data_IF_080512144939
#
_entry.id   IF_080512144939
#
_cell.length_a   1.000
_cell.length_b   1.000
_cell.length_c   1.000
_cell.angle_alpha   90.00
_cell.angle_beta   90.00
_cell.angle_gamma   90.00
#
_symmetry.space_group_name_H-M   'P 1'
#
loop_
_entity.id
_entity.type
_entity.pdbx_description
1 polymer ?
#
# COMPACT_ATOMS: atom_id res chain seq x y z
N UNK A 1 -10.09 1.65 -29.27
CA UNK A 1 -8.98 1.01 -28.56
C UNK A 1 -9.30 0.88 -26.88
N UNK A 2 -9.69 -0.29 -26.32
CA UNK A 2 -9.60 -0.44 -25.39
C UNK A 2 -8.33 -0.55 -24.54
N UNK A 3 -7.78 0.52 -23.92
CA UNK A 3 -6.53 0.72 -23.29
C UNK A 3 -6.59 -0.43 -21.91
N UNK A 4 -5.57 -1.34 -21.93
CA UNK A 4 -5.56 -2.29 -20.94
C UNK A 4 -4.97 -1.91 -19.66
N UNK A 5 -5.71 -1.62 -18.52
CA UNK A 5 -4.97 -1.07 -17.79
C UNK A 5 -4.16 -2.19 -16.41
N UNK A 6 -3.07 -1.90 -15.78
CA UNK A 6 -2.19 -2.57 -15.11
C UNK A 6 -2.29 -1.78 -13.74
N UNK A 7 -2.41 -2.59 -12.71
CA UNK A 7 -2.00 -2.20 -11.39
C UNK A 7 -1.06 -2.06 -10.61
N UNK A 8 -0.38 -0.98 -10.56
CA UNK A 8 0.74 -0.94 -9.86
C UNK A 8 0.92 -0.78 -8.01
N UNK A 9 1.53 -2.43 -7.53
CA UNK A 9 1.27 -2.83 -6.28
C UNK A 9 2.05 -1.68 -5.13
N UNK A 10 3.11 -1.22 -6.81
CA UNK A 10 4.07 -0.05 -5.21
C UNK A 10 2.76 1.27 -5.14
N UNK A 11 2.33 1.89 -5.94
CA UNK A 11 1.27 2.93 -6.28
C UNK A 11 0.15 2.69 -6.04
N UNK A 12 -0.09 1.98 -5.68
CA UNK A 12 -1.93 1.75 -5.74
C UNK A 12 -2.35 2.28 -6.74
N UNK A 13 -1.98 2.52 -7.67
CA UNK A 13 -2.37 3.13 -9.08
C UNK A 13 -3.01 2.15 -10.09
N UNK A 14 -3.73 2.40 -11.65
CA UNK A 14 -4.28 1.92 -12.33
C UNK A 14 -3.48 2.87 -13.28
N UNK A 15 -2.35 1.92 -14.17
CA UNK A 15 -1.35 2.54 -15.12
C UNK A 15 -1.91 1.71 -16.49
N UNK A 16 -1.70 2.70 -17.37
CA UNK A 16 -1.99 1.51 -19.10
C UNK A 16 -0.56 0.86 -19.38
N UNK A 17 -1.14 -0.28 -19.48
CA UNK A 17 -0.01 -1.55 -19.99
C UNK A 17 1.23 -1.18 -20.63
N UNK A 18 0.69 -0.21 -21.52
CA UNK A 18 1.82 0.12 -22.55
C UNK A 18 2.65 1.31 -22.06
N UNK A 19 2.57 1.96 -20.87
CA UNK A 19 3.10 2.79 -19.73
C UNK A 19 3.93 1.72 -18.71
N UNK A 20 3.46 0.86 -18.47
CA UNK A 20 3.85 0.04 -17.06
C UNK A 20 5.56 -0.75 -17.27
N UNK A 21 6.08 -0.44 -18.23
CA UNK A 21 7.42 -0.91 -18.30
C UNK A 21 8.38 0.76 -17.69
N UNK A 22 8.17 1.87 -18.39
CA UNK A 22 8.51 2.87 -18.22
C UNK A 22 8.31 3.71 -16.45
N UNK A 23 6.39 2.98 -16.21
CA UNK A 23 6.48 3.31 -14.79
C UNK A 23 7.18 2.85 -13.74
N UNK A 24 7.72 0.84 -13.84
CA UNK A 24 8.08 0.76 -13.14
C UNK A 24 9.20 0.80 -12.75
N UNK A 25 10.24 1.06 -13.68
CA UNK A 25 11.63 1.99 -13.69
C UNK A 25 11.45 3.22 -12.69
N UNK A 26 10.32 3.62 -13.10
CA UNK A 26 10.31 5.28 -12.49
C UNK A 26 9.78 5.16 -10.88
N UNK A 27 8.84 4.61 -10.54
CA UNK A 27 8.01 4.19 -9.49
C UNK A 27 8.94 3.56 -8.84
N UNK A 28 10.10 3.11 -9.16
CA UNK A 28 10.96 2.20 -7.70
C UNK A 28 11.74 3.18 -7.25
N UNK A 29 12.37 4.05 -7.90
CA UNK A 29 13.06 5.37 -7.62
C UNK A 29 12.43 6.22 -6.47
N UNK A 30 10.99 5.95 -6.45
CA UNK A 30 10.55 6.88 -5.46
C UNK A 30 10.01 6.30 -4.41
N UNK A 31 10.01 5.02 -3.50
CA UNK A 31 9.76 4.30 -2.87
C UNK A 31 11.09 4.56 -1.55
N UNK A 32 10.33 5.05 -0.91
CA UNK A 32 10.83 5.05 0.81
C UNK A 32 10.34 4.07 1.52
N UNK A 33 11.81 3.66 2.50
CA UNK A 33 11.82 2.49 3.50
C UNK A 33 10.43 3.21 4.41
N UNK A 34 9.56 2.63 5.05
CA UNK A 34 8.85 2.37 6.10
C UNK A 34 9.66 2.49 7.36
N UNK A 35 9.88 3.01 8.56
CA UNK A 35 10.73 3.18 9.23
C UNK A 35 9.76 2.14 10.54
N UNK A 36 8.93 1.42 10.85
CA UNK A 36 7.96 0.44 11.38
C UNK A 36 8.38 -0.14 10.76
N UNK A 37 8.10 -0.97 9.70
CA UNK A 37 8.40 -2.11 8.81
C UNK A 37 8.84 -2.52 7.93
N UNK A 38 10.03 -1.66 7.24
CA UNK A 38 11.09 -1.95 6.19
C UNK A 38 10.52 -1.97 5.35
N UNK A 39 9.39 -1.87 4.89
CA UNK A 39 8.40 -2.24 3.22
C UNK A 39 8.95 -0.49 2.38
N UNK A 40 9.53 -1.00 1.51
CA UNK A 40 9.01 -0.03 0.11
C UNK A 40 8.01 0.33 -0.15
N UNK A 41 7.68 1.72 0.43
CA UNK A 41 6.34 2.48 0.17
C UNK A 41 6.71 3.62 -0.56
N UNK A 42 5.92 4.16 -1.29
CA UNK A 42 5.53 5.54 -2.05
C UNK A 42 5.75 6.64 -1.35
N UNK A 43 7.04 7.68 -1.34
CA UNK A 43 6.74 8.43 -0.44
C UNK A 43 5.56 9.25 -0.12
N UNK A 44 4.25 9.45 -1.13
CA UNK A 44 3.34 10.35 -0.87
C UNK A 44 2.35 9.29 -0.36
N UNK A 45 2.55 8.30 -0.29
CA UNK A 45 1.58 7.10 0.15
C UNK A 45 1.86 7.00 1.96
N UNK A 46 3.52 7.03 2.02
CA UNK A 46 3.86 6.66 3.75
C UNK A 46 2.80 7.01 4.43
N UNK A 47 2.41 8.12 4.28
CA UNK A 47 1.70 8.69 5.46
C UNK A 47 0.17 7.60 5.55
N UNK A 48 -0.27 7.25 4.67
CA UNK A 48 -1.45 6.60 4.31
C UNK A 48 -1.55 5.20 4.76
N UNK A 49 -0.28 4.62 4.60
CA UNK A 49 0.38 2.96 4.86
C UNK A 49 0.55 2.61 6.24
N UNK A 50 1.18 3.87 6.86
CA UNK A 50 1.43 4.07 8.62
C UNK A 50 0.21 4.05 9.27
N UNK A 51 -1.30 4.66 8.58
CA UNK A 51 -2.70 4.79 9.37
C UNK A 51 -3.17 3.69 9.26
N UNK A 52 -3.17 2.80 8.13
CA UNK A 52 -3.97 1.63 7.82
C UNK A 52 -2.97 0.64 8.25
N UNK A 53 -1.58 0.46 8.51
CA UNK A 53 -0.79 -1.05 8.42
C UNK A 53 -0.56 -0.40 9.61
N UNK A 54 -0.23 0.58 10.09
CA UNK A 54 0.69 0.47 11.69
C UNK A 54 -0.18 1.43 12.62
N UNK A 55 -0.88 2.02 12.18
CA UNK A 55 -2.14 2.52 13.44
C UNK A 55 -2.18 2.01 14.65
N UNK A 56 -1.64 2.50 15.44
CA UNK A 56 -2.38 1.57 17.11
C UNK A 56 -3.57 1.85 17.12
N UNK A 57 -4.21 0.78 17.17
CA UNK A 57 -5.79 0.95 17.32
C UNK A 57 -5.92 0.96 18.86
N UNK A 58 -6.51 2.09 19.05
CA UNK A 58 -6.69 2.52 20.44
C UNK A 58 -7.37 1.50 20.99
N UNK A 59 -7.05 1.14 22.71
CA UNK A 59 -7.29 0.00 23.00
C UNK A 59 -8.68 -0.31 23.73
N UNK A 60 -9.63 0.43 23.22
CA UNK A 60 -11.35 0.68 23.16
C UNK A 60 -11.53 0.07 21.79
N UNK A 61 -11.31 0.13 20.99
CA UNK A 61 -11.47 -0.61 19.55
C UNK A 61 -11.19 -2.17 19.48
N UNK A 62 -9.78 -2.96 20.27
CA UNK A 62 -9.79 -4.08 20.88
C UNK A 62 -10.70 -4.82 21.58
N UNK A 63 -11.90 -4.13 22.23
CA UNK A 63 -12.59 -4.45 23.13
C UNK A 63 -13.75 -5.38 22.15
N UNK A 64 -14.03 -4.69 21.20
CA UNK A 64 -15.56 -4.95 20.20
C UNK A 64 -14.95 -6.25 19.61
N UNK A 65 -13.71 -6.98 19.28
CA UNK A 65 -13.13 -8.62 18.55
C UNK A 65 -12.77 -9.25 19.16
N UNK A 66 -13.20 -9.65 19.79
CA UNK A 66 -13.99 -11.14 20.91
C UNK A 66 -14.86 -12.13 20.15
N UNK A 67 -15.09 -11.94 18.32
CA UNK A 67 -16.09 -12.30 17.99
C UNK A 67 -14.97 -14.13 17.54
N UNK A 68 -14.72 -14.86 18.39
CA UNK A 68 -14.12 -16.28 18.14
C UNK A 68 -13.59 -16.50 16.70
N UNK A 69 -12.06 -16.49 16.80
CA UNK A 69 -11.42 -17.72 16.06
C UNK A 69 -11.91 -19.26 17.22
N UNK A 70 -12.18 -20.07 16.25
CA UNK A 70 -12.23 -21.40 16.46
C UNK A 70 -13.62 -22.61 17.05
N UNK A 71 -14.67 -22.66 16.50
CA UNK A 71 -15.02 -23.99 16.63
C UNK A 71 -14.65 -24.60 15.74
#
# INVERSE_FOLDING_TARGET
HCGDKTFCRFYNKEVAEANFALHETHCSRFLCLCPDCDENVPQDQLSQHREEQHAQMPWRALRNTREHPDC
#
